data_IF_172290472540
#
_entry.id   IF_172290472540
#
_cell.length_a   1.000
_cell.length_b   1.000
_cell.length_c   1.000
_cell.angle_alpha   90.00
_cell.angle_beta   90.00
_cell.angle_gamma   90.00
#
_symmetry.space_group_name_H-M   'P 1'
#
loop_
_entity.id
_entity.type
_entity.pdbx_description
1 polymer ?
#
# COMPACT_ATOMS: atom_id res chain seq x y z
N UNK A 1 14.67 -9.99 -18.28
CA UNK A 1 13.93 -8.71 -18.21
C UNK A 1 14.24 -8.01 -17.49
N UNK A 2 14.68 -6.28 -17.96
CA UNK A 2 15.30 -5.20 -17.23
C UNK A 2 13.95 -4.64 -16.95
N UNK A 3 13.46 -4.58 -15.41
CA UNK A 3 12.50 -3.83 -14.93
C UNK A 3 13.48 -2.25 -14.63
N UNK A 4 14.28 -2.04 -14.55
CA UNK A 4 15.18 -0.84 -14.17
C UNK A 4 15.58 0.17 -15.03
N UNK A 5 15.33 1.40 -15.17
CA UNK A 5 15.75 2.63 -16.27
C UNK A 5 16.98 2.33 -16.15
N UNK A 6 17.73 2.20 -17.51
CA UNK A 6 18.96 2.17 -17.50
C UNK A 6 19.48 3.94 -17.79
N UNK A 7 19.34 4.30 -16.16
CA UNK A 7 19.91 5.52 -16.41
C UNK A 7 21.63 5.62 -15.62
N UNK A 8 22.16 6.12 -15.82
CA UNK A 8 23.87 6.54 -15.48
C UNK A 8 24.02 7.02 -14.30
N UNK A 9 23.05 7.62 -13.54
CA UNK A 9 23.02 7.98 -11.87
C UNK A 9 23.01 6.85 -11.21
N UNK A 10 22.09 5.83 -11.02
CA UNK A 10 21.97 4.99 -10.15
C UNK A 10 22.83 3.26 -10.26
N UNK A 11 23.40 3.54 -9.40
CA UNK A 11 24.30 1.99 -9.25
C UNK A 11 23.39 1.06 -8.52
N UNK A 12 23.04 -0.03 -8.64
CA UNK A 12 22.40 -1.28 -8.15
C UNK A 12 23.63 -2.34 -7.61
N UNK A 13 23.13 -2.89 -6.20
CA UNK A 13 23.74 -3.69 -5.86
C UNK A 13 22.45 -4.75 -5.62
N UNK A 14 23.09 -6.29 -6.16
CA UNK A 14 22.39 -7.29 -5.51
C UNK A 14 23.16 -7.67 -3.85
N UNK A 15 22.32 -7.17 -3.09
CA UNK A 15 22.86 -7.94 -1.76
C UNK A 15 21.92 -9.02 -1.42
N UNK A 16 22.58 -9.59 -1.39
CA UNK A 16 21.94 -11.50 -0.77
C UNK A 16 20.23 -11.40 -1.78
N UNK A 17 20.17 -11.44 -3.11
CA UNK A 17 19.20 -11.35 -3.59
C UNK A 17 18.13 -10.38 -4.06
N UNK A 18 18.78 -9.06 -2.98
CA UNK A 18 17.73 -7.82 -2.97
C UNK A 18 18.62 -7.14 -3.58
N UNK A 19 17.61 -6.67 -4.81
CA UNK A 19 18.31 -5.24 -5.55
C UNK A 19 18.22 -3.91 -4.71
N UNK A 20 19.20 -3.30 -4.70
CA UNK A 20 19.52 -2.48 -3.93
C UNK A 20 20.08 -0.76 -4.76
N UNK A 21 19.51 0.29 -4.40
CA UNK A 21 19.71 1.19 -4.75
C UNK A 21 20.56 2.34 -3.76
N UNK A 22 20.79 3.19 -3.49
CA UNK A 22 21.48 4.12 -2.71
C UNK A 22 20.21 5.03 -2.52
N UNK A 23 19.70 5.19 -0.83
CA UNK A 23 18.60 6.08 -0.88
C UNK A 23 18.93 7.26 0.37
N UNK A 24 18.82 8.33 -0.89
CA UNK A 24 19.29 9.72 -0.14
C UNK A 24 18.16 10.74 0.75
N UNK A 25 16.72 10.30 0.56
CA UNK A 25 16.13 11.22 1.17
C UNK A 25 16.48 10.82 2.36
N UNK A 26 15.94 12.08 3.39
CA UNK A 26 16.24 11.76 4.73
C UNK A 26 15.41 11.52 5.42
N UNK A 27 13.78 11.71 4.79
CA UNK A 27 12.26 11.53 4.80
C UNK A 27 12.11 10.06 4.57
N UNK A 28 12.48 9.36 4.14
CA UNK A 28 12.53 8.00 3.36
C UNK A 28 13.71 7.11 4.34
N UNK A 29 14.93 8.01 4.60
CA UNK A 29 15.80 7.03 5.66
C UNK A 29 14.80 7.27 6.85
N UNK A 30 14.56 8.09 7.46
CA UNK A 30 13.68 8.36 8.68
C UNK A 30 12.95 7.42 8.59
N UNK A 31 11.43 7.36 7.68
CA UNK A 31 10.17 6.07 7.71
C UNK A 31 10.69 4.74 7.76
N UNK A 32 12.39 4.32 6.91
CA UNK A 32 12.71 3.10 6.70
C UNK A 32 13.61 2.53 8.26
N UNK A 33 13.96 3.46 8.82
CA UNK A 33 14.75 2.95 10.11
C UNK A 33 13.57 3.08 11.18
N UNK A 34 12.64 3.47 10.99
CA UNK A 34 11.08 3.69 12.30
C UNK A 34 11.03 1.88 11.77
N UNK A 35 10.50 1.68 10.34
CA UNK A 35 9.95 0.70 10.19
C UNK A 35 10.88 -1.13 10.21
N UNK A 36 12.31 -0.80 10.38
CA UNK A 36 13.59 -1.56 10.93
C UNK A 36 13.37 -2.35 11.72
N UNK A 37 13.06 -1.12 12.73
CA UNK A 37 12.54 -1.50 14.37
C UNK A 37 11.38 -2.96 14.61
N UNK A 38 10.36 -2.24 13.46
CA UNK A 38 8.82 -3.25 14.10
C UNK A 38 8.66 -3.52 12.38
N UNK A 39 9.17 -4.31 11.57
CA UNK A 39 8.73 -4.57 9.94
C UNK A 39 7.41 -4.51 10.67
N UNK A 40 6.27 -4.12 9.19
CA UNK A 40 4.89 -4.60 9.06
C UNK A 40 4.45 -4.45 8.04
N UNK A 41 3.73 -5.28 7.57
CA UNK A 41 2.85 -6.56 8.67
C UNK A 41 4.10 -7.83 8.86
N UNK A 42 3.90 -7.69 10.32
CA UNK A 42 4.93 -9.80 10.36
C UNK A 42 4.70 -10.67 10.03
N UNK A 43 5.17 -11.80 10.03
CA UNK A 43 4.75 -12.81 9.54
C UNK A 43 4.11 -14.21 10.30
N UNK A 44 3.76 -13.51 12.10
CA UNK A 44 3.23 -14.53 12.71
C UNK A 44 1.78 -14.54 12.37
N UNK A 45 2.25 -16.34 12.02
CA UNK A 45 0.65 -16.92 11.69
C UNK A 45 0.70 -17.38 10.27
N UNK A 46 2.05 -16.78 9.58
CA UNK A 46 2.29 -17.55 8.58
C UNK A 46 3.01 -18.37 8.21
N UNK A 47 2.71 -19.66 8.66
CA UNK A 47 3.41 -20.63 8.39
C UNK A 47 4.33 -20.80 7.11
N UNK A 48 3.59 -21.30 5.97
CA UNK A 48 3.66 -21.47 4.64
C UNK A 48 2.65 -20.53 3.54
N UNK A 49 3.64 -20.78 2.40
CA UNK A 49 2.52 -20.23 1.19
C UNK A 49 0.96 -20.46 1.25
N UNK A 50 0.94 -21.61 1.90
CA UNK A 50 -0.91 -22.12 1.66
C UNK A 50 -1.53 -21.30 2.40
N UNK A 51 -0.86 -21.18 4.21
CA UNK A 51 -1.73 -20.34 4.84
C UNK A 51 -1.72 -18.58 4.18
N UNK A 52 -0.72 -17.99 3.51
CA UNK A 52 -0.91 -16.48 2.84
C UNK A 52 -1.52 -16.90 1.74
N UNK A 53 -2.16 -17.90 0.94
CA UNK A 53 -3.19 -17.97 -0.01
C UNK A 53 -4.15 -17.63 0.58
N UNK A 54 -4.92 -18.50 1.64
CA UNK A 54 -5.88 -19.00 2.13
C UNK A 54 -6.10 -17.06 2.49
N UNK A 55 -5.35 -16.82 3.65
CA UNK A 55 -5.57 -15.44 4.20
C UNK A 55 -5.72 -14.47 3.25
N UNK A 56 -4.75 -14.56 2.22
CA UNK A 56 -5.52 -13.47 0.89
C UNK A 56 -6.50 -14.06 0.34
N UNK A 57 -7.50 -14.75 0.51
CA UNK A 57 -8.84 -15.49 -0.04
C UNK A 57 -10.07 -15.30 0.44
N UNK A 58 -9.66 -15.16 1.88
CA UNK A 58 -10.68 -14.78 2.57
C UNK A 58 -11.15 -13.22 2.83
N UNK A 59 -9.68 -12.24 1.89
CA UNK A 59 -9.92 -10.97 1.59
C UNK A 59 -10.93 -10.94 0.30
N UNK A 60 -11.86 -10.27 0.26
CA UNK A 60 -12.88 -10.41 -0.93
C UNK A 60 -12.28 -9.69 -2.24
N UNK A 61 -12.15 -8.60 -2.06
CA UNK A 61 -10.98 -7.26 -2.90
C UNK A 61 -10.05 -8.09 -3.44
N UNK A 62 -8.84 -8.67 -2.51
CA UNK A 62 -7.85 -9.00 -3.00
C UNK A 62 -7.82 -10.04 -3.68
N UNK A 63 -9.00 -10.97 -3.63
CA UNK A 63 -9.15 -12.30 -3.76
C UNK A 63 -9.95 -12.06 -5.57
N UNK A 64 -10.77 -11.00 -5.44
CA UNK A 64 -11.51 -10.85 -6.77
C UNK A 64 -9.76 -10.50 -7.42
N UNK A 65 -9.44 -9.37 -7.20
CA UNK A 65 -8.43 -8.50 -7.96
C UNK A 65 -6.92 -9.40 -8.51
N UNK A 66 -7.03 -10.59 -7.34
CA UNK A 66 -5.69 -12.01 -7.94
C UNK A 66 -6.57 -12.76 -8.95
N UNK A 67 -8.17 -13.23 -9.36
CA UNK A 67 -8.64 -13.64 -10.42
C UNK A 67 -8.55 -12.58 -11.41
N UNK A 68 -8.97 -11.43 -11.55
CA UNK A 68 -9.39 -10.60 -12.20
C UNK A 68 -7.98 -10.61 -13.27
N UNK A 69 -6.87 -10.23 -12.60
CA UNK A 69 -5.51 -10.03 -13.22
C UNK A 69 -4.94 -11.42 -13.37
N UNK A 70 -5.36 -12.42 -13.67
CA UNK A 70 -4.95 -13.71 -13.86
C UNK A 70 -3.95 -14.21 -14.27
N UNK A 71 -3.12 -14.62 -15.33
CA UNK A 71 -1.49 -15.31 -15.42
C UNK A 71 -0.61 -14.40 -16.57
N UNK A 72 0.28 -14.45 -16.32
CA UNK A 72 1.42 -13.96 -17.39
C UNK A 72 0.84 -12.44 -17.07
N UNK A 73 1.19 -11.49 -16.01
CA UNK A 73 1.16 -10.15 -15.82
C UNK A 73 2.37 -10.15 -14.95
N UNK A 74 2.57 -8.54 -15.42
CA UNK A 74 3.65 -7.61 -14.44
C UNK A 74 2.95 -6.96 -13.29
N UNK A 75 3.23 -7.50 -12.05
CA UNK A 75 2.61 -6.39 -11.21
C UNK A 75 3.56 -6.28 -10.23
N UNK A 76 3.66 -4.45 -9.64
CA UNK A 76 4.39 -4.25 -8.29
C UNK A 76 3.97 -3.31 -7.74
N UNK A 77 4.35 -3.89 -6.38
CA UNK A 77 4.03 -3.55 -5.27
C UNK A 77 4.75 -2.23 -4.43
N UNK A 78 4.32 -1.33 -4.43
CA UNK A 78 5.03 -0.10 -4.16
C UNK A 78 4.93 0.29 -2.51
N UNK A 79 5.98 0.29 -1.46
CA UNK A 79 6.32 0.10 0.24
C UNK A 79 5.56 -1.57 0.29
N UNK A 80 6.35 -2.09 -0.57
CA UNK A 80 5.79 -3.64 0.18
C UNK A 80 5.57 -4.07 1.57
N UNK A 81 6.39 -3.51 1.66
CA UNK A 81 7.01 -4.14 3.73
C UNK A 81 7.22 -5.35 3.61
N UNK A 82 7.17 -6.24 4.15
CA UNK A 82 7.82 -7.51 4.41
C UNK A 82 7.12 -8.08 2.97
N UNK A 83 6.35 -7.95 2.38
CA UNK A 83 6.10 -8.70 0.90
C UNK A 83 5.02 -9.51 1.35
N UNK A 84 4.17 -9.69 1.96
CA UNK A 84 3.14 -10.49 2.47
C UNK A 84 1.95 -10.63 1.18
N UNK A 85 1.69 -9.39 1.06
CA UNK A 85 0.26 -9.19 -0.77
C UNK A 85 1.46 -9.34 -1.83
N UNK A 86 2.73 -9.42 -2.27
CA UNK A 86 3.21 -9.55 -3.40
C UNK A 86 3.41 -11.07 -3.64
N UNK A 87 4.03 -11.56 -2.12
CA UNK A 87 3.87 -13.08 -2.11
C UNK A 87 2.43 -14.07 -2.54
N UNK A 88 1.74 -13.43 -1.95
CA UNK A 88 0.25 -14.11 -2.24
C UNK A 88 -0.06 -13.69 -3.55
N UNK A 89 0.66 -12.97 -4.14
CA UNK A 89 0.02 -12.23 -5.44
C UNK A 89 0.92 -13.66 -6.20
N UNK A 90 2.01 -13.85 -6.13
CA UNK A 90 3.08 -14.60 -6.79
C UNK A 90 3.15 -16.02 -6.61
N UNK A 91 2.22 -16.83 -5.61
CA UNK A 91 2.00 -17.65 -5.11
C UNK A 91 1.15 -18.63 -6.34
N UNK A 92 1.09 -19.75 -6.90
CA UNK A 92 -0.21 -19.99 -7.83
C UNK A 92 -0.29 -19.95 -9.37
N UNK A 93 0.70 -18.76 -9.42
CA UNK A 93 0.88 -17.79 -10.89
C UNK A 93 2.18 -17.96 -11.42
N UNK A 94 2.23 -17.66 -12.87
CA UNK A 94 3.52 -17.14 -13.49
C UNK A 94 3.45 -15.82 -13.60
N UNK A 95 2.60 -14.81 -12.84
CA UNK A 95 2.93 -13.44 -12.37
C UNK A 95 4.51 -13.00 -12.16
N UNK A 96 5.10 -12.09 -13.21
CA UNK A 96 6.20 -11.46 -12.38
C UNK A 96 5.56 -10.42 -11.45
N UNK A 97 6.07 -10.51 -10.07
CA UNK A 97 5.98 -9.50 -9.09
C UNK A 97 6.92 -8.90 -8.91
N UNK A 98 6.87 -7.55 -8.19
CA UNK A 98 8.19 -6.85 -8.20
C UNK A 98 7.53 -6.12 -6.57
N UNK A 99 8.20 -6.28 -5.86
CA UNK A 99 8.11 -6.62 -4.60
C UNK A 99 9.06 -4.53 -4.14
N UNK A 100 8.54 -3.58 -3.80
CA UNK A 100 9.72 -2.59 -3.75
C UNK A 100 9.46 -2.06 -2.77
N UNK A 101 10.69 -1.28 -1.58
CA UNK A 101 10.20 -1.14 -0.03
C UNK A 101 11.79 -0.25 -0.07
N UNK A 102 11.47 0.89 0.99
CA UNK A 102 13.23 1.54 1.05
C UNK A 102 13.37 0.76 2.58
N UNK A 103 13.02 -0.15 2.95
CA UNK A 103 13.16 -1.23 4.18
C UNK A 103 13.76 -2.46 3.58
N UNK A 104 15.21 -1.82 3.57
CA UNK A 104 15.85 -3.51 3.39
C UNK A 104 15.87 -4.46 4.00
N UNK A 105 15.41 -4.62 5.82
CA UNK A 105 15.34 -5.53 6.63
C UNK A 105 13.74 -6.04 6.64
N UNK A 106 12.61 -5.37 6.07
CA UNK A 106 11.06 -5.97 5.45
C UNK A 106 11.35 -6.76 4.47
N UNK A 107 11.96 -5.97 2.95
CA UNK A 107 12.02 -6.82 1.97
C UNK A 107 12.99 -8.58 2.66
N UNK A 108 13.91 -8.26 3.56
CA UNK A 108 14.44 -9.82 4.00
C UNK A 108 13.36 -10.52 4.30
N UNK A 109 12.80 -10.40 4.98
CA UNK A 109 11.70 -11.22 5.81
C UNK A 109 10.55 -11.65 4.67
N UNK A 110 11.01 -10.85 3.68
CA UNK A 110 9.69 -11.20 2.26
C UNK A 110 10.64 -11.98 1.58
N UNK A 111 11.77 -12.28 1.30
CA UNK A 111 12.59 -13.18 0.64
C UNK A 111 13.12 -14.32 1.16
N UNK A 112 13.59 -14.23 2.49
CA UNK A 112 13.74 -15.21 3.19
C UNK A 112 11.91 -16.35 3.07
N UNK A 113 11.27 -15.51 3.08
CA UNK A 113 9.84 -16.83 3.48
C UNK A 113 9.60 -17.10 1.65
N UNK A 114 9.72 -16.41 0.65
CA UNK A 114 9.47 -16.60 -0.57
C UNK A 114 10.60 -18.21 -0.62
N UNK A 115 12.31 -17.72 -0.53
CA UNK A 115 12.70 -19.09 -0.29
C UNK A 115 12.58 -20.24 0.20
N UNK A 116 12.08 -20.14 1.31
CA UNK A 116 11.28 -21.28 2.29
C UNK A 116 10.39 -22.00 1.96
N UNK A 117 9.40 -21.42 1.08
CA UNK A 117 8.31 -21.86 -0.14
C UNK A 117 8.39 -21.97 -1.45
N UNK A 118 9.26 -21.84 -1.83
CA UNK A 118 10.01 -22.04 -3.32
C UNK A 118 9.22 -20.91 -4.10
N UNK A 119 9.13 -19.68 -3.72
CA UNK A 119 8.29 -18.40 -4.01
C UNK A 119 9.50 -17.92 -5.66
N UNK A 120 9.44 -18.33 -6.55
CA UNK A 120 10.63 -17.50 -7.55
C UNK A 120 10.33 -16.46 -8.09
N UNK A 121 9.06 -16.15 -8.49
CA UNK A 121 8.55 -14.89 -9.59
C UNK A 121 8.36 -13.56 -9.00
N UNK A 122 9.21 -13.78 -7.68
CA UNK A 122 9.44 -12.29 -7.35
C UNK A 122 11.04 -11.33 -7.49
N UNK A 123 10.84 -10.58 -7.14
CA UNK A 123 11.90 -9.29 -7.47
C UNK A 123 11.99 -8.59 -6.04
N UNK A 124 12.87 -8.52 -5.50
CA UNK A 124 12.45 -7.81 -4.54
C UNK A 124 13.52 -6.72 -4.65
N UNK A 125 13.19 -5.04 -4.46
CA UNK A 125 13.59 -3.90 -5.32
C UNK A 125 13.41 -3.57 -4.03
N UNK A 126 15.21 -2.70 -3.03
CA UNK A 126 15.23 -2.07 -2.22
C UNK A 126 15.60 -0.69 -2.79
N UNK A 127 14.39 0.34 -2.50
CA UNK A 127 14.91 1.58 -3.13
C UNK A 127 13.45 2.89 -2.86
N UNK A 128 14.06 4.59 -3.16
CA UNK A 128 13.12 5.28 -3.01
C UNK A 128 12.25 5.30 -4.02
N UNK A 129 10.88 5.66 -3.87
CA UNK A 129 9.94 6.00 -4.96
C UNK A 129 10.48 7.15 -5.44
N UNK A 130 10.96 8.23 -5.21
CA UNK A 130 11.40 9.40 -5.73
C UNK A 130 12.56 8.95 -6.33
N UNK A 131 13.36 8.23 -6.53
CA UNK A 131 14.33 7.84 -7.13
C UNK A 131 14.25 7.39 -8.96
N UNK A 132 13.23 7.30 -9.36
CA UNK A 132 12.07 6.66 -10.22
C UNK A 132 12.71 5.69 -11.01
N UNK A 133 13.70 5.10 -10.44
CA UNK A 133 14.19 3.85 -11.11
C UNK A 133 13.90 2.75 -11.71
N UNK A 134 12.11 2.81 -11.93
CA UNK A 134 11.34 1.61 -12.44
C UNK A 134 11.23 1.67 -14.20
N UNK A 135 11.16 1.18 -15.17
CA UNK A 135 10.90 1.63 -16.45
C UNK A 135 9.19 2.09 -16.38
N UNK A 136 9.19 3.08 -17.60
CA UNK A 136 7.66 3.11 -17.49
C UNK A 136 6.91 2.45 -18.52
N UNK A 137 5.47 2.25 -17.87
CA UNK A 137 4.30 1.74 -19.55
C UNK A 137 5.01 0.28 -19.44
N UNK A 138 5.13 -0.41 -18.04
CA UNK A 138 5.74 -2.06 -17.72
C UNK A 138 5.23 -2.50 -17.16
N UNK A 139 3.91 -2.21 -16.32
CA UNK A 139 3.21 -3.36 -15.32
C UNK A 139 1.83 -3.11 -15.35
N UNK A 140 1.20 -3.98 -15.62
CA UNK A 140 -0.24 -4.36 -15.85
C UNK A 140 -0.92 -3.72 -14.59
N UNK A 141 -0.36 -4.08 -13.35
CA UNK A 141 -1.02 -3.41 -12.03
C UNK A 141 0.18 -2.78 -11.21
N UNK A 142 -0.05 -1.79 -10.91
CA UNK A 142 1.13 -0.94 -9.82
C UNK A 142 0.00 -0.78 -8.54
N UNK A 143 -0.02 -1.72 -7.39
CA UNK A 143 -0.65 -1.30 -6.18
C UNK A 143 0.41 -0.46 -5.17
N UNK A 144 0.19 0.48 -4.70
CA UNK A 144 0.49 1.48 -3.68
C UNK A 144 -0.35 1.94 -2.78
N UNK A 145 -0.52 0.80 -1.57
CA UNK A 145 -1.56 1.07 -0.71
C UNK A 145 -0.96 1.23 0.69
N UNK A 146 -1.07 2.53 1.82
CA UNK A 146 -0.46 2.55 3.06
C UNK A 146 1.18 3.33 3.02
N UNK A 147 1.01 3.81 1.59
CA UNK A 147 2.71 4.48 1.78
C UNK A 147 2.65 5.69 0.86
N UNK A 148 2.22 6.71 0.39
CA UNK A 148 2.18 8.22 -0.44
C UNK A 148 1.70 8.80 0.54
N UNK A 149 0.41 8.52 1.71
CA UNK A 149 0.66 9.73 2.78
C UNK A 149 1.67 9.80 3.83
N UNK A 150 2.82 8.79 3.84
CA UNK A 150 3.88 8.75 4.82
C UNK A 150 5.24 9.62 3.95
N UNK A 151 4.63 9.86 2.27
CA UNK A 151 6.02 10.31 2.01
C UNK A 151 6.01 12.12 2.17
N UNK A 152 7.12 12.63 1.32
CA UNK A 152 7.34 14.10 1.90
C UNK A 152 6.59 14.79 0.89
N UNK A 153 5.74 13.91 -0.34
CA UNK A 153 5.43 14.20 -1.04
C UNK A 153 4.24 13.55 -1.81
N UNK A 154 2.91 13.48 -1.30
CA UNK A 154 1.81 12.25 -1.99
C UNK A 154 2.24 12.61 -3.24
N UNK A 155 1.60 13.24 -3.89
CA UNK A 155 1.17 13.52 -5.35
C UNK A 155 2.06 13.64 -5.95
N UNK A 156 3.79 13.54 -5.70
CA UNK A 156 4.95 13.71 -6.88
C UNK A 156 5.26 12.32 -6.83
N UNK A 157 5.30 11.78 -5.07
CA UNK A 157 5.33 9.99 -5.43
C UNK A 157 3.98 9.30 -6.23
N UNK A 158 2.63 9.75 -6.33
CA UNK A 158 1.92 9.29 -7.46
C UNK A 158 2.27 9.45 -8.74
N UNK A 159 2.15 10.88 -9.06
CA UNK A 159 2.93 11.20 -10.68
C UNK A 159 4.03 9.81 -11.16
N UNK A 160 5.09 9.57 -10.11
CA UNK A 160 6.20 8.92 -10.42
C UNK A 160 5.62 7.56 -10.48
N UNK A 161 5.17 7.06 -9.90
CA UNK A 161 4.51 5.54 -10.02
C UNK A 161 3.27 5.38 -11.02
N UNK A 162 2.68 6.41 -11.30
CA UNK A 162 1.87 6.36 -12.59
C UNK A 162 2.04 6.45 -13.79
N UNK A 163 3.59 6.79 -14.30
CA UNK A 163 4.73 6.46 -14.91
C UNK A 163 4.63 4.79 -15.61
N UNK A 164 4.73 4.35 -14.52
CA UNK A 164 5.17 2.64 -14.37
C UNK A 164 4.02 1.89 -14.77
N UNK A 165 2.84 2.13 -14.67
CA UNK A 165 1.86 1.48 -15.26
C UNK A 165 1.41 1.35 -16.65
N UNK A 166 0.72 0.53 -17.40
CA UNK A 166 1.27 0.47 -18.61
C UNK A 166 -0.21 0.81 -19.26
N UNK A 167 -0.27 1.02 -20.53
CA UNK A 167 -2.09 2.04 -21.25
C UNK A 167 -2.98 0.55 -20.98
N UNK A 168 -3.82 0.58 -20.54
CA UNK A 168 -5.09 -0.33 -20.03
C UNK A 168 -4.43 -1.19 -18.81
N UNK A 169 -3.90 -1.03 -18.15
CA UNK A 169 -3.27 -1.31 -17.04
C UNK A 169 -3.91 -0.38 -15.35
N UNK A 170 -4.06 -1.05 -14.90
CA UNK A 170 -4.76 -0.98 -13.54
C UNK A 170 -3.41 0.00 -12.21
N UNK A 171 -3.94 0.94 -11.38
CA UNK A 171 -3.32 1.77 -10.43
C UNK A 171 -4.31 1.70 -9.37
N UNK A 172 -3.49 0.95 -8.40
CA UNK A 172 -4.70 0.58 -6.98
C UNK A 172 -3.72 1.76 -6.03
N UNK A 173 -4.72 2.95 -5.43
CA UNK A 173 -4.11 3.67 -4.20
C UNK A 173 -4.85 3.69 -3.18
N UNK A 174 -3.61 3.16 -2.08
CA UNK A 174 -4.60 3.08 -0.72
C UNK A 174 -3.87 4.56 0.03
N UNK A 175 -4.59 5.42 0.75
CA UNK A 175 -4.28 6.70 1.67
C UNK A 175 -5.36 6.88 2.73
N UNK A 176 -4.71 7.24 3.90
CA UNK A 176 -5.32 7.99 4.83
C UNK A 176 -6.28 8.75 4.03
N UNK A 177 -7.68 8.23 4.42
CA UNK A 177 -8.51 9.77 4.25
C UNK A 177 -9.00 10.62 5.48
N UNK A 178 -8.90 11.80 5.05
CA UNK A 178 -9.01 13.07 5.73
C UNK A 178 -10.45 12.85 7.00
N UNK A 179 -11.49 12.32 6.51
CA UNK A 179 -12.89 12.50 7.26
C UNK A 179 -12.38 10.91 7.45
N UNK A 180 -12.02 9.94 7.39
CA UNK A 180 -12.13 8.67 7.90
C UNK A 180 -11.22 8.53 9.07
N UNK A 181 -10.21 9.63 9.14
CA UNK A 181 -9.25 9.23 10.32
C UNK A 181 -9.53 10.00 11.24
N UNK A 182 -10.31 10.80 11.20
CA UNK A 182 -10.64 11.50 12.36
C UNK A 182 -10.59 11.34 14.10
N UNK A 183 -11.53 10.08 13.84
CA UNK A 183 -11.36 8.95 14.91
C UNK A 183 -9.60 8.87 15.43
N UNK A 184 -9.40 8.40 14.62
CA UNK A 184 -7.42 8.41 14.77
C UNK A 184 -7.08 9.58 15.12
N UNK A 185 -7.13 10.71 14.69
CA UNK A 185 -6.76 12.06 14.73
C UNK A 185 -6.67 12.16 16.48
N UNK A 186 -8.16 12.53 17.00
CA UNK A 186 -9.07 12.28 18.08
C UNK A 186 -8.15 11.60 18.99
N UNK A 187 -7.68 9.99 18.72
CA UNK A 187 -6.73 9.13 19.75
C UNK A 187 -5.44 10.03 19.93
N UNK A 188 -4.83 10.32 18.85
CA UNK A 188 -3.76 10.65 18.82
C UNK A 188 -3.36 12.01 19.39
N UNK A 189 -4.41 12.71 19.03
CA UNK A 189 -4.31 13.94 20.27
C UNK A 189 -4.35 14.05 21.71
N UNK A 190 -5.11 12.94 22.22
CA UNK A 190 -4.88 12.56 23.37
C UNK A 190 -4.34 12.06 23.84
N UNK A 191 -3.26 11.12 22.96
CA UNK A 191 -2.04 10.39 23.42
C UNK A 191 -0.95 11.34 23.49
N UNK A 192 -0.68 12.67 22.33
CA UNK A 192 0.09 13.43 23.04
C UNK A 192 0.30 14.26 24.00
N UNK A 193 -1.20 14.30 24.05
CA UNK A 193 -1.73 15.61 25.65
C UNK A 193 -0.73 14.62 26.76
N UNK A 194 -1.34 13.80 26.95
CA UNK A 194 -0.66 13.07 28.02
C UNK A 194 0.90 12.36 27.88
N UNK A 195 1.84 13.02 27.02
CA UNK A 195 2.74 12.56 27.03
C UNK A 195 3.10 11.50 26.49
N UNK A 196 2.42 10.61 25.72
CA UNK A 196 3.31 9.75 25.66
C UNK A 196 3.01 8.47 26.89
N UNK A 197 2.53 8.89 27.67
CA UNK A 197 2.67 7.98 28.81
C UNK A 197 1.72 6.90 28.58
N UNK A 198 2.54 6.11 29.79
CA UNK A 198 1.90 4.70 29.64
C UNK A 198 0.37 4.66 29.91
N UNK A 199 -0.13 5.61 30.37
CA UNK A 199 -1.78 6.02 31.14
C UNK A 199 -2.34 6.06 29.92
N UNK A 200 -1.54 6.70 28.67
CA UNK A 200 -2.55 7.19 27.51
C UNK A 200 -2.04 5.65 26.63
N UNK A 201 -1.36 5.18 26.55
CA UNK A 201 -1.10 3.69 25.81
C UNK A 201 -2.23 2.99 26.19
N UNK A 202 -2.44 2.62 27.85
CA UNK A 202 -3.54 1.78 28.29
C UNK A 202 -5.04 2.50 27.31
N UNK A 203 -5.42 3.62 27.70
CA UNK A 203 -6.15 4.76 27.39
C UNK A 203 -6.46 4.06 25.60
N UNK A 204 -5.56 4.51 24.94
CA UNK A 204 -6.02 4.19 23.56
C UNK A 204 -5.94 2.80 23.08
N UNK A 205 -5.44 1.86 24.02
CA UNK A 205 -5.78 0.52 23.94
C UNK A 205 -7.27 -0.12 24.24
N UNK A 206 -8.12 0.66 25.05
CA UNK A 206 -8.93 0.64 25.21
C UNK A 206 -9.99 1.44 24.12
N UNK A 207 -9.18 2.49 23.58
CA UNK A 207 -10.08 3.55 22.24
C UNK A 207 -10.37 2.83 20.97
N UNK A 208 -8.91 2.12 21.06
CA UNK A 208 -9.09 1.57 19.65
C UNK A 208 -9.29 0.53 19.13
N UNK A 209 -10.57 -0.07 18.23
CA UNK A 209 -11.40 -1.47 18.31
C UNK A 209 -10.49 -2.15 17.78
N UNK A 210 -9.11 -2.40 17.25
CA UNK A 210 -8.29 -2.87 16.60
C UNK A 210 -7.99 -3.23 17.77
N UNK A 211 -7.17 -2.73 18.42
CA UNK A 211 -6.16 -3.13 19.60
C UNK A 211 -7.05 -3.96 20.43
N UNK A 212 -8.29 -4.01 20.37
CA UNK A 212 -9.32 -4.81 21.45
C UNK A 212 -9.48 -6.32 21.08
N UNK A 213 -8.83 -6.43 19.58
CA UNK A 213 -9.27 -7.75 18.81
C UNK A 213 -8.11 -8.76 19.82
N UNK A 214 -8.04 -9.80 20.05
CA UNK A 214 -7.18 -10.68 20.63
C UNK A 214 -5.90 -11.30 19.18
N UNK A 215 -4.89 -10.15 19.60
CA UNK A 215 -3.87 -10.09 18.62
C UNK A 215 -2.28 -10.46 19.94
N UNK A 216 -1.10 -10.84 19.02
CA UNK A 216 -0.21 -11.29 20.01
C UNK A 216 0.39 -9.81 20.12
N UNK A 217 1.38 -9.73 20.85
CA UNK A 217 2.04 -8.55 21.42
C UNK A 217 2.73 -7.56 20.87
N UNK A 218 3.24 -8.69 19.74
CA UNK A 218 4.30 -8.02 18.30
C UNK A 218 3.42 -7.61 17.54
N UNK A 219 1.85 -8.25 17.07
CA UNK A 219 1.23 -7.19 16.11
C UNK A 219 0.66 -5.80 17.17
N UNK A 220 0.35 -6.13 17.97
CA UNK A 220 -0.24 -4.81 19.18
C UNK A 220 0.93 -3.52 18.90
N UNK A 221 1.90 -4.27 19.21
CA UNK A 221 3.31 -2.67 18.87
C UNK A 221 3.48 -2.45 17.53
N UNK A 222 2.95 -3.17 16.94
CA UNK A 222 3.66 -2.78 15.59
C UNK A 222 2.66 -1.96 14.91
N UNK A 223 1.23 -2.59 14.92
CA UNK A 223 -0.16 -1.48 14.76
C UNK A 223 -0.04 0.25 15.88
N UNK A 224 0.18 -0.19 17.30
CA UNK A 224 0.24 0.91 17.83
C UNK A 224 1.49 1.92 17.32
N UNK A 225 2.75 1.10 17.26
CA UNK A 225 3.67 2.28 16.30
C UNK A 225 2.86 3.34 15.06
N UNK A 226 2.40 2.17 14.09
CA UNK A 226 2.04 2.92 13.17
C UNK A 226 1.03 3.84 13.20
N UNK A 227 0.12 3.56 13.62
CA UNK A 227 -0.95 4.72 14.03
C UNK A 227 -0.50 5.77 15.02
N UNK A 228 0.29 5.46 15.94
CA UNK A 228 0.49 6.90 17.48
C UNK A 228 1.75 7.40 17.11
N UNK A 229 2.75 6.98 16.18
CA UNK A 229 4.18 7.38 16.57
C UNK A 229 4.84 7.38 15.50
N UNK A 230 4.00 7.28 13.69
CA UNK A 230 4.67 7.45 12.79
C UNK A 230 4.87 8.99 12.70
N UNK A 231 6.43 9.11 12.38
CA UNK A 231 6.74 10.21 12.00
C UNK A 231 6.44 11.44 11.17
N UNK A 232 5.26 10.91 9.96
CA UNK A 232 4.85 11.73 9.17
C UNK A 232 3.66 10.82 8.79
N UNK A 233 2.50 11.93 8.63
CA UNK A 233 0.81 11.23 8.08
C UNK A 233 0.15 12.31 7.55
N UNK A 234 0.10 12.23 6.25
CA UNK A 234 -0.31 12.94 5.14
C UNK A 234 -2.00 12.54 5.51
N UNK A 235 -3.00 13.60 4.99
CA UNK A 235 -4.37 12.43 4.86
C UNK A 235 -4.54 13.32 3.40
N UNK A 236 -5.56 12.36 2.24
CA UNK A 236 -6.40 12.78 1.91
C UNK A 236 -7.81 12.59 1.06
N UNK A 237 -8.17 13.42 0.48
CA UNK A 237 -10.09 12.56 0.33
C UNK A 237 -9.43 11.96 -1.15
N UNK A 238 -10.84 11.51 -1.25
CA UNK A 238 -11.00 10.69 -2.53
C UNK A 238 -11.15 11.58 -3.89
N UNK A 239 -11.93 12.79 -3.55
CA UNK A 239 -11.49 14.14 -4.62
C UNK A 239 -10.37 14.16 -5.03
N UNK A 240 -9.36 14.66 -3.98
CA UNK A 240 -7.91 14.40 -4.30
C UNK A 240 -6.81 13.57 -5.01
N UNK A 241 -7.43 11.99 -4.62
CA UNK A 241 -6.82 11.00 -5.70
C UNK A 241 -7.61 11.17 -6.70
N UNK A 242 -8.77 11.50 -7.20
CA UNK A 242 -9.26 11.56 -8.16
C UNK A 242 -8.59 12.39 -9.22
N UNK A 243 -8.11 13.84 -8.45
CA UNK A 243 -7.91 14.66 -9.64
C UNK A 243 -6.63 14.30 -9.67
N UNK A 244 -5.47 13.93 -8.94
CA UNK A 244 -4.44 13.03 -9.41
C UNK A 244 -4.36 12.06 -10.43
N UNK A 245 -5.42 11.16 -10.73
CA UNK A 245 -5.59 10.55 -11.60
C UNK A 245 -5.79 11.27 -12.58
N UNK A 246 -6.53 12.29 -13.51
CA UNK A 246 -6.85 13.09 -14.29
C UNK A 246 -5.94 13.78 -14.54
N UNK A 247 -4.87 14.69 -13.82
CA UNK A 247 -3.82 15.05 -14.24
C UNK A 247 -2.80 14.13 -14.55
N UNK A 248 -2.77 13.01 -14.57
CA UNK A 248 -2.08 11.89 -15.10
C UNK A 248 -2.45 10.72 -16.21
N UNK A 249 -3.63 11.19 -16.74
CA UNK A 249 -4.28 10.45 -17.89
C UNK A 249 -5.02 8.92 -17.18
N UNK A 250 -5.23 9.15 -16.42
CA UNK A 250 -5.85 7.74 -15.29
C UNK A 250 -7.64 7.99 -15.41
N UNK A 251 -8.05 7.46 -15.91
CA UNK A 251 -9.66 7.35 -15.54
C UNK A 251 -9.96 6.69 -14.28
N UNK A 252 -10.47 7.37 -13.68
CA UNK A 252 -11.24 6.52 -12.01
C UNK A 252 -12.09 5.83 -12.49
N UNK A 253 -11.71 4.52 -11.83
CA UNK A 253 -12.84 2.77 -12.25
C UNK A 253 -13.82 2.81 -10.45
N UNK A 254 -13.19 3.48 -9.23
CA UNK A 254 -14.15 3.26 -8.55
C UNK A 254 -13.29 3.45 -7.23
N UNK A 255 -13.97 3.51 -5.96
CA UNK A 255 -13.13 3.76 -4.71
C UNK A 255 -14.06 2.66 -3.74
N UNK A 256 -13.05 3.06 -2.02
CA UNK A 256 -13.81 1.95 -1.15
C UNK A 256 -13.40 2.93 -0.23
N UNK A 257 -14.31 3.90 0.47
CA UNK A 257 -15.75 3.20 0.13
C UNK A 257 -16.21 3.66 -1.45
N UNK A 258 -17.64 2.74 -2.00
CA UNK A 258 -17.84 3.50 -3.08
C UNK A 258 -18.89 5.16 -2.61
N UNK A 259 -18.92 5.80 -3.50
CA UNK A 259 -19.11 6.72 -3.78
C UNK A 259 -20.98 6.63 -3.83
N UNK A 260 -21.29 5.13 -4.48
CA UNK A 260 -22.56 5.11 -4.78
C UNK A 260 -23.53 4.00 -3.95
N UNK A 261 -22.64 3.54 -2.67
CA UNK A 261 -22.69 3.13 -1.02
C UNK A 261 -23.08 1.79 -1.75
N UNK A 262 -22.62 1.33 -2.58
CA UNK A 262 -22.63 -0.41 -3.07
C UNK A 262 -21.59 -0.77 -3.36
N UNK A 263 -20.96 -1.90 -2.57
CA UNK A 263 -20.02 -2.76 -2.16
C UNK A 263 -18.94 -3.29 -3.89
N UNK A 264 -18.46 -2.65 -4.29
CA UNK A 264 -18.17 -3.25 -5.67
C UNK A 264 -16.65 -4.05 -5.51
N UNK A 265 -16.66 -4.92 -6.09
CA UNK A 265 -14.81 -6.01 -6.56
C UNK A 265 -13.90 -4.90 -7.31
N UNK A 266 -13.06 -4.95 -7.55
CA UNK A 266 -12.14 -3.64 -8.40
C UNK A 266 -12.98 -4.51 -9.86
N UNK A 267 -12.77 -6.00 -10.15
CA UNK A 267 -13.32 -6.24 -11.38
C UNK A 267 -14.68 -5.91 -11.78
N UNK A 268 -15.69 -4.85 -10.78
CA UNK A 268 -17.39 -5.45 -11.15
C UNK A 268 -17.47 -3.32 -10.74
N UNK A 269 -16.23 -2.66 -10.79
CA UNK A 269 -15.70 -0.95 -10.88
C UNK A 269 -15.69 -0.41 -12.80
N UNK A 270 -16.93 0.12 -12.52
CA UNK A 270 -17.74 0.82 -13.48
C UNK A 270 -17.05 2.10 -13.93
N UNK A 271 -16.51 3.26 -13.51
CA UNK A 271 -15.98 4.48 -13.45
C UNK A 271 -17.33 5.33 -13.28
N UNK A 272 -17.94 4.91 -12.57
CA UNK A 272 -19.16 6.11 -11.71
C UNK A 272 -18.44 6.60 -11.02
N UNK A 273 -18.20 8.03 -10.73
CA UNK A 273 -17.73 8.97 -9.91
C UNK A 273 -18.79 9.02 -8.85
N UNK A 274 -19.71 8.89 -9.30
CA UNK A 274 -21.56 9.61 -8.00
C UNK A 274 -21.03 10.86 -8.13
N UNK A 275 -22.31 11.56 -7.30
CA UNK A 275 -22.27 13.24 -7.19
C UNK A 275 -21.10 13.48 -6.28
N UNK A 276 -20.49 15.16 -6.11
CA UNK A 276 -19.55 15.13 -4.87
C UNK A 276 -20.20 15.17 -3.56
N UNK A 277 -21.06 15.11 -3.64
CA UNK A 277 -22.12 14.64 -1.95
C UNK A 277 -21.98 13.72 -1.90
N UNK A 278 -21.97 12.63 -2.33
CA UNK A 278 -22.13 10.97 -2.69
C UNK A 278 -20.46 10.91 -2.08
N UNK A 279 -19.51 11.54 -2.41
CA UNK A 279 -18.31 11.16 -2.54
C UNK A 279 -17.94 11.42 -1.17
N UNK A 280 -18.58 12.78 -0.38
CA UNK A 280 -18.20 13.66 1.10
C UNK A 280 -19.36 12.21 1.83
N UNK A 281 -20.13 11.89 1.56
CA UNK A 281 -21.06 11.37 2.15
C UNK A 281 -20.34 9.94 2.61
N UNK A 282 -19.96 9.47 1.34
CA UNK A 282 -19.22 8.24 1.71
C UNK A 282 -17.86 8.00 2.46
N UNK A 283 -17.19 9.32 2.07
CA UNK A 283 -16.09 9.19 3.37
C UNK A 283 -16.94 9.42 4.86
N UNK A 284 -17.39 10.47 5.19
CA UNK A 284 -18.66 10.50 6.32
C UNK A 284 -18.49 8.85 6.88
N UNK A 285 -19.31 8.02 6.11
CA UNK A 285 -19.53 6.45 6.53
C UNK A 285 -18.75 5.75 7.40
N UNK A 286 -16.79 5.80 6.45
CA UNK A 286 -16.19 5.74 7.19
C UNK A 286 -15.81 6.08 8.68
N UNK A 287 -16.42 7.03 9.54
CA UNK A 287 -16.84 7.33 10.92
C UNK A 287 -17.29 6.52 11.56
N UNK A 288 -18.47 5.38 10.80
CA UNK A 288 -18.92 4.49 11.42
C UNK A 288 -19.38 3.33 11.21
N UNK A 289 -18.42 2.67 9.91
CA UNK A 289 -18.40 1.59 9.33
C UNK A 289 -16.38 0.99 9.87
N UNK A 290 -16.30 -0.34 10.52
CA UNK A 290 -14.75 -0.85 10.49
C UNK A 290 -14.68 -1.54 9.14
N UNK A 291 -14.78 -0.33 7.90
CA UNK A 291 -14.27 -0.56 7.16
C UNK A 291 -12.86 -0.89 6.41
N UNK A 292 -12.35 -2.32 6.79
CA UNK A 292 -10.94 -2.66 6.64
C UNK A 292 -10.00 -2.58 7.95
N UNK A 293 -11.01 -1.87 9.00
CA UNK A 293 -10.30 -2.18 10.59
C UNK A 293 -8.78 -1.09 10.43
N UNK A 294 -8.73 -0.78 9.38
CA UNK A 294 -7.49 -0.04 9.11
C UNK A 294 -7.37 1.69 9.32
N UNK A 295 -7.98 1.67 10.14
CA UNK A 295 -7.68 3.42 10.65
C UNK A 295 -8.35 4.56 10.23
N UNK A 296 -8.63 3.80 8.66
CA UNK A 296 -9.39 5.52 8.02
C UNK A 296 -8.89 5.56 6.39
N UNK A 297 -8.25 4.31 6.04
CA UNK A 297 -7.79 4.05 4.91
C UNK A 297 -8.68 3.86 3.91
N UNK A 298 -8.54 4.71 2.66
CA UNK A 298 -9.47 4.40 1.23
C UNK A 298 -8.97 4.15 0.27
N UNK A 299 -9.11 3.02 -0.64
CA UNK A 299 -8.69 2.75 -2.09
C UNK A 299 -9.49 3.21 -3.25
N UNK A 300 -8.42 3.53 -3.75
CA UNK A 300 -9.15 4.47 -5.13
C UNK A 300 -8.55 3.41 -6.27
N UNK A 301 -9.33 2.90 -7.07
CA UNK A 301 -8.89 2.64 -8.65
C UNK A 301 -8.54 3.69 -9.62
N UNK A 302 -8.22 3.18 -10.68
CA UNK A 302 -7.90 3.69 -12.19
C UNK A 302 -6.87 2.62 -12.73
N UNK A 303 -7.72 3.31 -14.32
CA UNK A 303 -6.75 2.71 -15.41
C UNK A 303 -6.50 3.38 -15.87
N UNK A 304 -5.31 3.17 -16.55
CA UNK A 304 -4.45 4.01 -17.48
C UNK A 304 -5.13 4.09 -18.90
N UNK A 305 -5.27 5.40 -19.51
CA UNK A 305 -5.85 5.69 -20.78
C UNK A 305 -4.99 5.42 -22.12
N UNK A 306 -5.31 5.00 -22.86
CA UNK A 306 -4.35 5.13 -24.29
C UNK A 306 -3.82 6.40 -24.93
N UNK A 307 -2.70 6.71 -25.08
CA UNK A 307 -2.46 8.20 -25.58
C UNK A 307 -2.86 7.92 -26.51
N UNK A 308 -4.18 9.08 -26.84
CA UNK A 308 -4.67 9.14 -28.49
C UNK A 308 -3.73 9.27 -29.50
N UNK A 309 -3.53 8.54 -30.51
CA UNK A 309 -2.33 8.24 -30.68
C UNK A 309 -1.97 10.03 -32.07
N UNK A 310 -1.05 9.81 -31.54
CA UNK A 310 0.18 11.01 -32.16
C UNK A 310 0.75 10.93 -33.51
#
# INVERSE_FOLDING_TARGET
>A
MNIIKKTKRLQFKNEGGILCSEIKSSTTIESSKFYSIAPFPNYQGYENAYILQKTLSENVVLNDLKKHIGFGKKFIEVGSGTCQLSLAFAVGTNNLIVAMDPTKESLKLGKDFAEKNNINNVIFLNSDIFDDVVQDNLFDVVWCSGVLHHTKDSKKGFEIISKWVREDGLIIIGVYNKIGRLRTNFRQVVYKTFNKSNFSKKLISILDPYLRKNLSEEKRQAWFRDQYDHPLERKHSIDEVINWFEDNNISFLGSIPSPNFEFKNISQMDGDKGSFINRIFAQIMMLFSNLGGEGGLCIVVGKKQKRDGQ
#
